data_IF_917358053947
#
_entry.id   IF_917358053947
#
_cell.length_a   1.000
_cell.length_b   1.000
_cell.length_c   1.000
_cell.angle_alpha   90.00
_cell.angle_beta   90.00
_cell.angle_gamma   90.00
#
_symmetry.space_group_name_H-M   'P 1'
#
loop_
_entity.id
_entity.type
_entity.pdbx_description
1 polymer ?
#
# COMPACT_ATOMS: atom_id res chain seq x y z
N UNK A 1 51.72 33.68 -46.20
CA UNK A 1 52.06 34.54 -44.63
C UNK A 1 50.75 33.88 -44.05
N UNK A 2 50.63 32.36 -43.51
CA UNK A 2 51.34 32.02 -42.52
C UNK A 2 50.63 33.45 -41.20
N UNK A 3 49.21 32.84 -39.94
CA UNK A 3 49.09 32.03 -39.17
C UNK A 3 47.79 32.21 -38.66
N UNK A 4 47.67 31.18 -38.32
CA UNK A 4 47.15 30.06 -37.05
C UNK A 4 46.35 31.54 -36.10
N UNK A 5 45.30 31.04 -35.48
CA UNK A 5 45.13 29.98 -34.65
C UNK A 5 43.70 30.66 -33.86
N UNK A 6 43.25 30.41 -33.13
CA UNK A 6 42.35 28.50 -32.51
C UNK A 6 41.00 28.32 -32.51
N UNK A 7 40.77 26.88 -32.33
CA UNK A 7 39.38 26.62 -31.85
C UNK A 7 38.87 26.73 -30.76
N UNK A 8 37.98 26.74 -29.76
CA UNK A 8 37.27 26.60 -29.03
C UNK A 8 35.99 26.09 -28.97
N UNK A 9 35.23 25.25 -29.34
CA UNK A 9 33.50 25.08 -29.88
C UNK A 9 33.68 24.16 -28.91
N UNK A 10 33.80 24.18 -27.48
CA UNK A 10 33.12 23.42 -26.20
C UNK A 10 31.67 22.86 -26.59
N UNK A 11 31.69 21.46 -27.64
CA UNK A 11 31.07 20.24 -27.81
C UNK A 11 30.73 19.66 -26.03
N UNK A 12 30.54 19.83 -25.14
CA UNK A 12 29.70 19.70 -23.90
C UNK A 12 28.95 18.36 -24.45
N UNK A 13 29.38 17.19 -24.25
CA UNK A 13 28.69 15.53 -24.77
C UNK A 13 28.59 15.68 -23.26
N UNK A 14 27.12 16.41 -22.56
CA UNK A 14 26.79 15.28 -20.84
C UNK A 14 25.70 14.35 -21.67
N UNK A 15 26.39 13.11 -20.96
CA UNK A 15 25.42 12.29 -21.22
C UNK A 15 24.16 12.06 -21.14
N UNK A 16 23.59 11.14 -21.67
CA UNK A 16 21.81 10.34 -21.48
C UNK A 16 22.46 9.91 -20.36
N UNK A 17 21.78 10.24 -19.67
CA UNK A 17 20.85 9.53 -18.53
C UNK A 17 19.77 9.70 -18.11
N UNK A 18 18.54 9.67 -18.99
CA UNK A 18 17.47 9.54 -18.44
C UNK A 18 17.10 8.20 -18.32
N UNK A 19 17.13 8.02 -17.03
CA UNK A 19 16.58 6.95 -16.44
C UNK A 19 14.95 7.04 -16.91
N UNK A 20 14.49 6.97 -17.65
CA UNK A 20 12.96 6.75 -17.84
C UNK A 20 12.43 6.25 -16.54
N UNK A 21 11.52 6.95 -15.98
CA UNK A 21 10.98 6.20 -15.06
C UNK A 21 9.47 6.03 -15.70
N UNK A 22 9.73 4.46 -16.03
CA UNK A 22 8.68 3.93 -17.14
C UNK A 22 7.51 4.41 -16.12
N UNK A 23 6.79 4.88 -16.81
CA UNK A 23 5.14 4.95 -15.84
C UNK A 23 4.53 3.58 -16.01
N UNK A 24 4.56 2.76 -14.95
CA UNK A 24 3.28 1.91 -14.81
C UNK A 24 2.18 2.32 -15.30
N UNK A 25 1.64 2.07 -16.40
CA UNK A 25 -0.05 2.58 -16.92
C UNK A 25 -0.49 1.40 -16.54
N UNK A 26 -1.03 1.77 -15.31
CA UNK A 26 -2.04 1.20 -14.59
C UNK A 26 -3.77 0.98 -15.88
N UNK A 27 -3.61 -0.32 -16.25
CA UNK A 27 -4.79 -0.20 -16.77
C UNK A 27 -6.45 0.04 -16.03
N UNK A 28 -6.99 1.00 -16.76
CA UNK A 28 -8.17 1.89 -16.63
C UNK A 28 -7.99 2.49 -15.28
N UNK A 29 -7.89 3.75 -15.73
CA UNK A 29 -8.42 4.70 -14.88
C UNK A 29 -9.81 4.83 -14.77
N UNK A 30 -10.58 4.57 -13.20
CA UNK A 30 -11.84 4.67 -13.22
C UNK A 30 -12.15 6.13 -13.17
N UNK A 31 -13.70 6.49 -13.63
CA UNK A 31 -14.51 8.03 -13.42
C UNK A 31 -14.17 8.40 -12.06
N UNK A 32 -13.88 9.19 -11.44
CA UNK A 32 -13.88 9.19 -10.35
C UNK A 32 -15.25 9.77 -9.10
N UNK A 33 -16.58 9.20 -9.71
CA UNK A 33 -17.69 9.98 -9.01
C UNK A 33 -18.06 9.20 -7.93
N UNK A 34 -17.65 7.63 -7.74
CA UNK A 34 -18.40 7.43 -6.67
C UNK A 34 -17.06 7.19 -5.73
N UNK A 35 -17.43 6.67 -4.58
CA UNK A 35 -16.32 6.31 -3.10
C UNK A 35 -16.19 4.93 -3.64
N UNK A 36 -15.29 4.51 -3.72
CA UNK A 36 -14.48 2.94 -3.19
C UNK A 36 -14.88 1.92 -2.06
N UNK A 37 -14.84 2.62 -1.52
CA UNK A 37 -14.91 2.24 -0.01
C UNK A 37 -15.79 3.11 1.19
N UNK A 38 -15.87 3.11 2.54
CA UNK A 38 -16.53 4.24 3.64
C UNK A 38 -15.59 3.96 4.92
N UNK A 39 -15.83 5.21 5.79
CA UNK A 39 -14.62 4.99 6.65
C UNK A 39 -15.58 5.17 7.86
N UNK A 40 -15.27 4.39 8.77
CA UNK A 40 -15.80 4.93 10.41
C UNK A 40 -15.75 6.56 11.02
N UNK A 41 -16.47 6.75 11.65
CA UNK A 41 -16.29 7.98 12.99
C UNK A 41 -14.61 8.02 13.18
N UNK A 42 -14.32 8.62 13.53
CA UNK A 42 -12.36 8.96 14.13
C UNK A 42 -12.39 8.43 15.28
N UNK A 43 -11.73 7.73 15.81
CA UNK A 43 -11.58 6.92 17.02
C UNK A 43 -11.06 8.13 17.69
N UNK A 44 -11.28 9.05 17.98
CA UNK A 44 -10.50 10.20 18.80
C UNK A 44 -9.52 10.23 20.10
N UNK A 45 -8.43 10.54 19.83
CA UNK A 45 -7.25 10.48 20.45
C UNK A 45 -7.69 11.24 21.22
N UNK A 46 -7.61 11.04 23.36
CA UNK A 46 -7.60 11.80 24.22
C UNK A 46 -6.71 10.62 25.03
N UNK A 47 -5.63 11.61 25.62
CA UNK A 47 -4.19 11.62 26.50
C UNK A 47 -5.25 11.04 27.74
N UNK A 48 -4.02 9.75 28.44
CA UNK A 48 -4.14 9.65 29.75
C UNK A 48 -4.64 10.66 30.71
N UNK A 49 -4.63 10.64 32.03
CA UNK A 49 -4.82 11.73 32.84
C UNK A 49 -5.14 11.22 34.26
N UNK A 50 -4.31 11.10 35.29
CA UNK A 50 -4.61 10.89 36.50
C UNK A 50 -4.50 9.48 37.17
N UNK A 51 -4.25 8.24 36.27
CA UNK A 51 -4.38 7.23 36.66
C UNK A 51 -5.25 6.43 35.61
N UNK A 52 -6.59 7.16 34.62
CA UNK A 52 -6.70 7.04 33.67
C UNK A 52 -6.42 6.90 32.11
N UNK A 53 -6.16 5.47 31.41
CA UNK A 53 -5.53 5.06 30.26
C UNK A 53 -6.13 6.29 29.14
N UNK A 54 -4.61 6.24 28.41
CA UNK A 54 -5.06 7.20 26.93
C UNK A 54 -6.75 6.07 26.03
N UNK A 55 -7.80 7.31 25.50
CA UNK A 55 -8.56 5.97 24.78
C UNK A 55 -7.81 6.69 22.86
N UNK A 56 -8.55 6.25 21.88
CA UNK A 56 -8.64 6.04 21.11
C UNK A 56 -7.07 5.97 20.08
N UNK A 57 -7.03 6.38 18.97
CA UNK A 57 -5.58 6.60 18.24
C UNK A 57 -5.90 7.28 17.28
N UNK A 58 -6.67 7.96 17.02
CA UNK A 58 -6.66 9.14 15.70
C UNK A 58 -7.16 8.88 14.68
N UNK A 59 -7.51 7.58 14.41
CA UNK A 59 -7.45 6.95 13.05
C UNK A 59 -8.95 6.62 12.94
N UNK A 60 -9.85 6.08 11.90
CA UNK A 60 -11.18 5.97 11.69
C UNK A 60 -11.14 4.86 12.47
N UNK A 61 -12.20 4.63 12.84
CA UNK A 61 -12.89 2.91 13.58
C UNK A 61 -12.21 1.92 12.76
N UNK A 62 -13.27 1.88 11.48
CA UNK A 62 -12.96 1.10 10.27
C UNK A 62 -12.82 1.52 9.24
N UNK A 63 -12.20 0.73 8.20
CA UNK A 63 -11.79 1.08 6.93
C UNK A 63 -12.50 -0.18 6.19
N UNK A 64 -13.71 0.69 5.57
CA UNK A 64 -14.78 -0.06 4.83
C UNK A 64 -14.51 -0.18 3.33
N UNK A 65 -14.27 -1.27 2.70
CA UNK A 65 -13.99 -1.66 1.26
C UNK A 65 -15.84 -1.93 0.23
N UNK A 66 -15.67 -1.59 -0.97
CA UNK A 66 -17.10 -1.76 -1.72
C UNK A 66 -17.59 -2.77 -1.49
N UNK A 67 -17.24 -4.16 -1.20
CA UNK A 67 -18.21 -5.27 -1.01
C UNK A 67 -18.74 -5.40 0.86
N UNK A 68 -18.51 -3.93 1.20
CA UNK A 68 -18.93 -3.71 2.49
C UNK A 68 -18.26 -4.45 3.77
N UNK A 69 -16.98 -5.29 3.61
CA UNK A 69 -16.02 -5.95 4.30
C UNK A 69 -15.27 -4.56 5.24
N UNK A 70 -15.67 -4.37 6.40
CA UNK A 70 -15.29 -3.58 7.47
C UNK A 70 -13.86 -3.80 8.26
N UNK A 71 -12.94 -3.37 7.87
CA UNK A 71 -11.46 -3.96 9.17
C UNK A 71 -11.75 -2.29 9.90
N UNK A 72 -11.22 -2.88 11.25
CA UNK A 72 -10.69 -2.24 12.19
C UNK A 72 -9.14 -2.04 12.40
N UNK A 73 -8.55 -0.86 13.03
CA UNK A 73 -7.95 -0.35 13.63
C UNK A 73 -7.58 -0.04 14.53
N UNK A 74 -7.60 -1.78 15.44
CA UNK A 74 -7.76 -1.10 16.82
C UNK A 74 -6.65 -0.89 18.03
N UNK A 75 -7.03 0.12 19.07
CA UNK A 75 -6.11 0.82 19.93
C UNK A 75 -5.41 -0.49 20.48
N UNK A 76 -5.69 -1.26 21.03
CA UNK A 76 -5.02 -2.83 21.41
C UNK A 76 -5.16 -3.55 20.39
N UNK A 77 -3.98 -3.69 19.28
CA UNK A 77 -3.58 -4.76 18.45
C UNK A 77 -3.95 -5.67 18.88
N UNK A 78 -4.50 -6.55 18.19
CA UNK A 78 -5.08 -8.34 18.45
C UNK A 78 -3.82 -8.71 17.82
N UNK A 79 -2.62 -9.56 18.41
CA UNK A 79 -1.86 -9.89 18.20
C UNK A 79 -0.23 -9.56 18.66
N UNK A 80 0.73 -9.95 18.14
CA UNK A 80 1.85 -9.74 18.01
C UNK A 80 3.12 -9.34 16.85
N UNK A 81 2.05 -9.07 16.02
CA UNK A 81 2.35 -9.21 14.49
C UNK A 81 3.14 -10.73 13.99
N UNK A 82 3.71 -12.09 14.71
CA UNK A 82 4.02 -13.00 14.60
C UNK A 82 3.44 -14.29 14.66
N UNK A 83 1.93 -13.95 15.66
CA UNK A 83 1.67 -15.57 15.98
C UNK A 83 -0.08 -15.20 15.77
N UNK A 84 -0.50 -15.87 14.35
CA UNK A 84 -1.85 -16.49 13.92
C UNK A 84 -2.88 -16.32 14.53
N UNK A 85 -4.01 -15.92 14.76
CA UNK A 85 -4.36 -14.16 13.94
C UNK A 85 -3.60 -12.99 14.51
N UNK A 86 -3.03 -12.00 13.70
CA UNK A 86 -2.54 -11.06 14.30
C UNK A 86 -2.88 -10.12 13.20
N UNK A 87 -3.19 -8.67 13.26
CA UNK A 87 -2.40 -7.41 13.16
C UNK A 87 -1.15 -7.10 12.99
N UNK A 88 -0.73 -6.61 11.78
CA UNK A 88 0.52 -6.08 11.69
C UNK A 88 0.75 -4.46 11.96
N UNK A 89 1.81 -4.34 12.60
CA UNK A 89 2.32 -3.24 12.95
C UNK A 89 3.45 -3.07 13.21
N UNK A 90 4.02 -1.69 13.71
CA UNK A 90 5.34 -1.59 14.30
C UNK A 90 5.58 -1.33 15.74
N UNK A 91 6.21 -1.61 16.36
CA UNK A 91 5.73 -2.01 17.78
C UNK A 91 6.26 -0.13 18.33
N UNK A 92 5.71 0.10 19.57
CA UNK A 92 5.74 1.42 20.04
C UNK A 92 7.25 1.44 20.70
N UNK A 93 7.11 3.43 19.70
CA UNK A 93 8.42 3.80 20.11
C UNK A 93 8.98 3.99 21.46
N UNK A 94 9.89 3.46 22.09
CA UNK A 94 10.55 3.86 23.50
C UNK A 94 10.75 5.39 23.53
N UNK A 95 9.98 6.38 24.67
CA UNK A 95 10.22 7.88 24.74
C UNK A 95 8.95 8.53 23.61
N UNK A 96 8.81 8.03 22.75
CA UNK A 96 7.20 8.57 22.40
C UNK A 96 5.88 7.97 22.95
N UNK A 97 5.20 8.92 23.87
CA UNK A 97 4.54 9.17 24.56
C UNK A 97 3.12 8.58 24.09
N UNK A 98 2.86 9.25 22.90
CA UNK A 98 1.86 8.93 21.79
C UNK A 98 1.61 7.53 21.58
N UNK A 99 2.84 7.03 20.89
CA UNK A 99 3.11 5.89 20.21
C UNK A 99 2.76 4.90 21.39
N UNK A 100 3.46 4.82 22.61
CA UNK A 100 3.19 4.11 23.49
C UNK A 100 1.55 4.24 23.96
N UNK A 101 0.71 5.47 23.92
CA UNK A 101 -0.50 5.15 24.13
C UNK A 101 -1.34 4.50 23.48
N UNK A 102 -1.43 4.65 21.75
CA UNK A 102 -1.72 4.29 20.71
C UNK A 102 -1.96 2.75 20.72
N UNK A 103 -0.13 2.40 21.04
CA UNK A 103 -0.39 1.01 20.81
C UNK A 103 0.75 0.44 19.39
N UNK A 104 1.36 1.73 19.05
CA UNK A 104 2.04 0.84 17.21
C UNK A 104 2.64 1.95 17.20
N UNK A 105 4.19 2.20 16.26
CA UNK A 105 5.06 2.88 15.69
C UNK A 105 4.37 3.62 14.89
N UNK A 106 6.22 3.37 13.90
CA UNK A 106 5.44 4.79 13.05
C UNK A 106 4.34 3.96 11.68
N UNK A 107 4.25 2.47 11.54
CA UNK A 107 3.27 1.96 10.61
C UNK A 107 2.40 0.73 11.39
N UNK A 108 0.99 0.79 10.95
CA UNK A 108 -0.22 -0.05 11.17
C UNK A 108 -0.62 0.11 10.15
N UNK A 109 -1.29 -1.58 10.08
CA UNK A 109 -2.03 -2.22 8.81
C UNK A 109 -3.74 -2.54 9.38
N UNK A 110 -4.73 -1.62 9.25
CA UNK A 110 -5.61 -2.19 9.23
C UNK A 110 -5.92 -3.04 8.42
N UNK A 111 -5.13 -2.90 6.94
CA UNK A 111 -5.36 -4.53 6.69
C UNK A 111 -4.25 -5.05 5.55
N UNK A 112 -3.14 -5.75 5.36
CA UNK A 112 -2.03 -6.18 4.61
C UNK A 112 -2.62 -7.19 3.53
N UNK A 113 -2.39 -7.62 2.68
CA UNK A 113 -1.94 -8.70 1.96
C UNK A 113 -0.32 -8.63 1.49
N UNK A 114 0.41 -9.96 1.01
CA UNK A 114 1.32 -9.99 0.65
C UNK A 114 1.65 -11.14 -0.24
N UNK A 115 2.37 -11.27 -1.05
CA UNK A 115 2.60 -12.61 -2.08
C UNK A 115 3.72 -12.44 -2.23
N UNK A 116 4.72 -13.87 -2.74
CA UNK A 116 5.89 -14.16 -3.03
C UNK A 116 6.03 -15.09 -3.78
N UNK A 117 6.99 -14.94 -5.24
CA UNK A 117 7.09 -16.16 -6.26
C UNK A 117 8.67 -16.53 -5.72
N UNK A 118 9.19 -17.46 -5.38
CA UNK A 118 10.47 -17.48 -5.52
C UNK A 118 11.23 -17.58 -6.89
N UNK A 119 12.18 -17.51 -7.61
CA UNK A 119 11.59 -17.10 -9.53
C UNK A 119 13.51 -18.34 -9.60
N UNK A 120 13.73 -18.91 -8.59
CA UNK A 120 14.91 -19.26 -8.45
C UNK A 120 16.39 -18.88 -8.67
N UNK A 121 17.60 -19.64 -7.99
CA UNK A 121 18.81 -18.31 -8.03
C UNK A 121 19.19 -17.67 -6.85
N UNK A 122 17.90 -17.84 -6.02
CA UNK A 122 17.97 -16.47 -4.83
C UNK A 122 17.04 -15.22 -5.55
N UNK A 123 16.64 -15.01 -6.84
CA UNK A 123 15.70 -14.53 -7.24
C UNK A 123 13.86 -14.66 -7.23
N UNK A 124 13.44 -13.44 -6.23
CA UNK A 124 12.17 -13.00 -5.68
C UNK A 124 11.29 -12.01 -6.14
N UNK A 125 10.16 -12.72 -6.70
CA UNK A 125 8.77 -11.89 -6.63
C UNK A 125 8.25 -10.80 -5.42
N UNK A 126 8.00 -9.64 -5.06
CA UNK A 126 7.23 -10.02 -3.83
C UNK A 126 6.11 -8.54 -4.26
N UNK A 127 4.85 -8.67 -4.29
CA UNK A 127 3.83 -8.18 -3.47
C UNK A 127 3.11 -7.27 -2.49
N UNK A 128 3.31 -6.15 -2.07
CA UNK A 128 1.91 -5.67 -1.25
C UNK A 128 0.71 -5.31 -1.31
N UNK A 129 -0.27 -5.81 -1.23
CA UNK A 129 -1.50 -4.86 -1.34
C UNK A 129 -1.89 -4.54 -0.02
N UNK A 130 -2.22 -3.26 0.60
CA UNK A 130 -2.39 -2.33 1.82
C UNK A 130 -3.05 -1.51 1.93
N UNK A 131 -3.67 -1.50 3.25
CA UNK A 131 -4.30 0.11 3.88
C UNK A 131 -3.56 0.14 4.76
N UNK A 132 -2.54 1.21 4.61
CA UNK A 132 -1.98 1.69 5.78
C UNK A 132 -2.01 2.82 6.77
N UNK A 133 -1.75 2.57 8.07
CA UNK A 133 -1.74 3.93 9.17
C UNK A 133 -0.56 4.61 9.09
N UNK A 134 -0.62 5.78 8.99
CA UNK A 134 0.83 6.31 9.42
C UNK A 134 1.01 7.70 9.68
N UNK A 135 2.24 8.03 10.17
CA UNK A 135 2.08 10.04 10.15
C UNK A 135 2.81 10.36 9.12
N UNK A 136 2.91 12.05 9.28
CA UNK A 136 4.05 12.61 8.64
C UNK A 136 5.14 12.44 8.97
N UNK A 137 5.94 11.89 9.61
CA UNK A 137 7.56 11.70 9.88
C UNK A 137 6.91 10.16 10.56
N UNK A 138 8.16 9.60 10.48
CA UNK A 138 8.77 8.26 11.49
C UNK A 138 8.48 8.22 13.24
N UNK A 139 8.39 9.42 13.28
CA UNK A 139 7.73 9.79 14.61
C UNK A 139 6.18 9.74 14.89
N UNK A 140 5.41 9.05 15.51
CA UNK A 140 4.14 9.22 15.86
C UNK A 140 4.02 10.49 16.58
N UNK A 141 2.94 11.67 15.80
CA UNK A 141 2.56 12.56 16.25
C UNK A 141 1.03 12.80 16.30
N UNK A 142 -0.02 13.17 17.62
CA UNK A 142 -1.02 13.16 17.14
C UNK A 142 -1.46 14.56 16.50
N UNK A 143 -2.61 14.86 15.44
CA UNK A 143 -2.44 15.06 14.27
C UNK A 143 -1.97 15.22 13.04
N UNK A 144 -0.84 14.28 12.97
CA UNK A 144 -0.50 14.15 11.82
C UNK A 144 -0.38 12.65 11.30
N UNK A 145 -1.59 12.15 11.95
CA UNK A 145 -2.94 10.68 11.36
C UNK A 145 -2.57 10.38 9.63
N UNK A 146 -2.42 10.16 8.87
CA UNK A 146 -3.31 9.89 7.60
C UNK A 146 -3.68 8.10 6.97
N UNK A 147 -4.41 8.13 6.52
CA UNK A 147 -4.77 6.47 6.03
C UNK A 147 -4.11 6.70 4.30
N UNK A 148 -3.48 5.89 3.85
CA UNK A 148 -3.16 5.53 2.23
C UNK A 148 -3.07 4.10 1.71
N UNK A 149 -3.87 4.15 0.75
CA UNK A 149 -3.67 2.45 -0.41
C UNK A 149 -2.49 2.11 -0.71
N UNK A 150 -1.84 1.23 -0.39
CA UNK A 150 -0.76 0.53 -1.23
C UNK A 150 -0.41 -0.38 -2.00
N UNK A 151 0.30 -0.46 -3.22
CA UNK A 151 0.54 -1.06 -3.89
C UNK A 151 2.27 -0.75 -4.01
N UNK A 152 2.49 -2.02 -4.11
CA UNK A 152 4.08 -2.60 -4.49
C UNK A 152 4.49 -3.77 -4.65
N UNK A 153 5.53 -3.51 -5.91
CA UNK A 153 5.88 -4.63 -6.53
C UNK A 153 7.34 -4.55 -6.43
N UNK A 154 7.93 -5.58 -5.88
CA UNK A 154 9.38 -5.66 -6.04
C UNK A 154 9.73 -6.99 -6.71
N UNK A 155 10.61 -6.92 -8.21
CA UNK A 155 10.79 -8.02 -8.77
C UNK A 155 12.38 -8.07 -8.93
N UNK A 156 13.06 -9.16 -8.91
CA UNK A 156 14.48 -9.26 -9.48
C UNK A 156 14.03 -9.85 -10.66
N UNK A 157 14.66 -9.51 -11.90
CA UNK A 157 14.48 -9.75 -13.26
C UNK A 157 15.52 -10.35 -13.98
N UNK A 158 15.16 -11.56 -14.18
CA UNK A 158 16.61 -12.45 -14.62
C UNK A 158 17.14 -12.11 -16.35
N UNK A 159 15.96 -11.47 -17.30
CA UNK A 159 16.09 -11.52 -18.77
C UNK A 159 15.76 -9.96 -18.75
N UNK A 160 16.43 -8.84 -19.90
CA UNK A 160 15.43 -7.53 -19.77
C UNK A 160 14.83 -7.07 -20.90
N UNK A 161 14.02 -6.31 -20.33
CA UNK A 161 12.60 -6.37 -21.49
C UNK A 161 11.74 -5.89 -20.93
N UNK A 162 10.34 -6.48 -21.80
CA UNK A 162 8.77 -5.66 -21.41
C UNK A 162 8.31 -6.75 -20.44
N UNK A 163 7.92 -6.54 -19.31
CA UNK A 163 7.13 -7.00 -18.13
C UNK A 163 5.61 -6.97 -17.72
N UNK A 164 4.57 -7.37 -17.74
CA UNK A 164 3.13 -7.26 -17.29
C UNK A 164 2.98 -7.71 -16.45
N UNK A 165 2.75 -7.12 -15.02
CA UNK A 165 2.30 -7.91 -13.56
C UNK A 165 0.70 -7.42 -13.54
N UNK A 166 0.33 -8.81 -13.34
CA UNK A 166 -0.69 -8.75 -12.66
C UNK A 166 -1.72 -9.48 -11.46
N UNK A 167 -2.17 -8.55 -10.83
CA UNK A 167 -2.35 -8.61 -9.56
C UNK A 167 -3.51 -8.82 -9.41
N UNK A 168 -4.20 -8.79 -7.83
CA UNK A 168 -6.18 -8.89 -7.50
C UNK A 168 -6.51 -6.85 -7.59
N UNK A 169 -5.44 -5.85 -7.45
CA UNK A 169 -5.55 -4.74 -7.06
C UNK A 169 -5.34 -4.11 -9.04
N UNK A 170 -5.37 -4.68 -9.71
CA UNK A 170 -4.31 -4.27 -11.13
C UNK A 170 -3.72 -4.89 -11.63
N UNK A 171 -3.37 -4.46 -13.28
CA UNK A 171 -2.09 -4.47 -14.03
C UNK A 171 -1.27 -3.63 -14.23
N UNK A 172 -0.06 -4.13 -14.47
CA UNK A 172 1.41 -2.70 -14.44
C UNK A 172 2.03 -3.29 -15.27
N UNK A 173 2.59 -2.31 -16.42
CA UNK A 173 3.20 -2.39 -17.22
C UNK A 173 4.54 -2.13 -17.22
N UNK A 174 5.82 -2.46 -17.18
CA UNK A 174 7.43 -2.09 -16.94
C UNK A 174 7.70 -2.55 -18.33
N UNK A 175 7.89 -1.58 -19.12
CA UNK A 175 8.35 -1.70 -20.71
C UNK A 175 10.06 -1.65 -20.53
N UNK A 176 11.14 -2.06 -21.30
CA UNK A 176 12.18 -2.03 -21.43
C UNK A 176 12.97 -2.26 -19.83
N UNK A 177 12.22 -3.06 -18.66
CA UNK A 177 12.89 -3.39 -17.25
C UNK A 177 14.82 -3.99 -17.63
N UNK A 178 15.66 -3.32 -16.94
CA UNK A 178 17.02 -4.08 -17.49
C UNK A 178 16.85 -5.29 -16.57
N UNK A 179 17.55 -6.66 -16.60
CA UNK A 179 17.47 -7.49 -15.98
C UNK A 179 18.95 -7.12 -14.31
N UNK A 180 18.17 -7.73 -13.43
CA UNK A 180 18.88 -7.32 -11.95
C UNK A 180 18.35 -7.45 -11.16
N UNK A 181 18.54 -7.25 -9.58
CA UNK A 181 18.20 -7.45 -8.45
C UNK A 181 16.77 -6.00 -8.48
N UNK A 182 15.35 -6.52 -7.81
CA UNK A 182 14.84 -5.31 -8.10
C UNK A 182 14.94 -3.95 -9.00
N UNK A 183 15.02 -4.94 -10.36
CA UNK A 183 14.69 -4.16 -11.03
C UNK A 183 13.43 -3.45 -11.55
N UNK A 184 12.68 -4.30 -11.14
CA UNK A 184 10.86 -3.66 -10.59
C UNK A 184 11.31 -3.20 -9.24
N UNK A 185 10.93 -2.03 -9.16
CA UNK A 185 11.12 -1.66 -8.00
C UNK A 185 9.80 -0.39 -7.90
N UNK A 186 8.86 -0.66 -7.95
CA UNK A 186 7.19 0.40 -8.04
C UNK A 186 6.59 0.19 -6.74
N UNK A 187 5.95 1.10 -6.05
CA UNK A 187 5.20 1.61 -5.28
C UNK A 187 4.02 2.62 -6.00
N UNK A 188 2.94 2.76 -5.28
CA UNK A 188 1.92 3.51 -5.76
C UNK A 188 0.91 3.49 -4.57
N UNK A 189 1.06 4.31 -4.00
CA UNK A 189 0.29 4.98 -2.36
C UNK A 189 -0.80 6.00 -2.98
N UNK A 190 -2.06 5.78 -2.37
CA UNK A 190 -3.19 6.77 -2.44
C UNK A 190 -3.70 6.86 -1.57
N UNK A 191 -4.02 8.45 -1.07
CA UNK A 191 -4.29 8.71 -0.15
C UNK A 191 -2.88 9.76 1.24
N UNK A 192 -3.61 9.90 2.08
CA UNK A 192 -2.20 10.45 2.79
C UNK A 192 -1.96 11.91 2.43
N UNK A 193 -0.94 12.46 2.03
CA UNK A 193 -0.12 13.55 1.39
C UNK A 193 0.08 13.28 0.51
N UNK A 194 -0.24 12.26 0.06
CA UNK A 194 -0.34 12.33 -1.64
C UNK A 194 -1.09 13.71 -2.64
N UNK A 195 -0.53 13.32 -4.13
CA UNK A 195 -1.47 14.73 -4.99
C UNK A 195 -2.54 14.26 -4.87
N UNK A 196 -3.28 15.81 -4.04
CA UNK A 196 -4.88 15.47 -4.90
C UNK A 196 -4.60 15.81 -6.09
N UNK A 197 -5.45 14.78 -7.10
CA UNK A 197 -5.41 14.62 -8.37
C UNK A 197 -5.72 16.50 -9.09
N UNK A 198 -4.40 16.91 -8.86
CA UNK A 198 -4.10 17.92 -9.69
C UNK A 198 -5.03 18.67 -10.64
N UNK A 199 -5.56 17.90 -11.45
CA UNK A 199 -6.55 18.30 -12.65
C UNK A 199 -7.78 17.49 -12.65
N UNK A 200 -8.09 16.56 -11.85
CA UNK A 200 -8.94 16.14 -11.97
C UNK A 200 -10.73 16.96 -11.05
N UNK A 201 -11.96 17.33 -12.03
CA UNK A 201 -12.81 17.73 -11.32
C UNK A 201 -13.38 17.13 -10.36
N UNK A 202 -13.27 15.68 -10.35
CA UNK A 202 -14.17 14.74 -9.45
C UNK A 202 -13.79 14.33 -7.94
N UNK A 203 -12.03 14.88 -7.75
CA UNK A 203 -11.86 15.40 -6.03
C UNK A 203 -12.68 16.36 -5.45
N UNK A 204 -12.93 17.26 -6.37
CA UNK A 204 -13.86 18.83 -5.63
C UNK A 204 -15.11 18.57 -5.54
N UNK A 205 -15.99 17.22 -6.54
CA UNK A 205 -17.10 17.42 -6.40
C UNK A 205 -17.44 16.14 -5.05
N UNK A 206 -16.45 15.37 -4.62
CA UNK A 206 -16.85 14.70 -3.12
C UNK A 206 -16.38 15.48 -2.14
N UNK A 207 -16.22 16.48 -2.09
CA UNK A 207 -15.50 17.21 -0.73
C UNK A 207 -14.46 16.80 -0.05
N UNK A 208 -13.71 16.10 -0.81
CA UNK A 208 -12.51 15.87 0.37
C UNK A 208 -11.80 16.89 0.26
N UNK A 209 -11.66 17.45 1.59
CA UNK A 209 -11.01 18.51 2.15
C UNK A 209 -9.05 18.35 2.27
N UNK A 210 -8.57 19.59 1.79
CA UNK A 210 -7.01 19.51 1.79
C UNK A 210 -6.81 19.50 2.56
N UNK A 211 -7.14 18.84 3.67
CA UNK A 211 -6.26 18.52 4.75
C UNK A 211 -6.03 17.08 4.55
N UNK A 212 -5.37 16.12 5.24
CA UNK A 212 -4.45 14.99 5.03
C UNK A 212 -6.38 14.25 5.77
N UNK A 213 -6.99 14.33 5.66
CA UNK A 213 -8.69 13.76 5.36
C UNK A 213 -7.83 12.28 5.26
N UNK A 214 -8.46 11.04 6.07
CA UNK A 214 -8.45 9.95 5.59
C UNK A 214 -9.68 9.65 4.77
N UNK A 215 -10.10 10.24 4.37
CA UNK A 215 -11.30 10.35 3.13
C UNK A 215 -10.71 9.86 1.86
N UNK A 216 -9.27 10.57 1.67
CA UNK A 216 -8.62 10.40 0.34
C UNK A 216 -8.65 9.04 0.01
N UNK A 217 -8.10 7.98 0.74
CA UNK A 217 -8.41 6.55 0.19
C UNK A 217 -9.65 6.27 -0.34
N UNK A 218 -10.81 6.98 -0.25
CA UNK A 218 -11.88 6.52 -0.70
C UNK A 218 -12.10 7.02 -2.67
N UNK A 219 -11.27 7.82 -2.94
CA UNK A 219 -10.86 8.60 -4.08
C UNK A 219 -9.83 7.71 -4.87
N UNK A 220 -9.22 6.75 -4.46
CA UNK A 220 -8.15 6.30 -5.35
C UNK A 220 -8.76 5.92 -7.14
N UNK A 221 -7.64 6.38 -8.01
CA UNK A 221 -7.54 5.76 -9.08
C UNK A 221 -7.67 4.09 -9.55
N UNK A 222 -6.97 3.93 -8.81
CA UNK A 222 -7.12 2.12 -8.89
C UNK A 222 -8.10 1.38 -7.83
N UNK A 223 -8.61 0.71 -8.28
CA UNK A 223 -9.98 -0.28 -7.77
C UNK A 223 -9.09 -0.86 -6.45
N UNK A 224 -9.24 -1.02 -5.13
CA UNK A 224 -9.16 -1.80 -4.19
C UNK A 224 -10.05 -2.41 -3.28
N UNK A 225 -10.05 -3.92 -3.08
CA UNK A 225 -10.76 -4.28 -2.18
C UNK A 225 -10.05 -5.41 -0.74
N UNK A 226 -10.86 -5.86 0.02
CA UNK A 226 -9.97 -6.26 0.84
C UNK A 226 -9.96 -8.03 -0.07
N UNK A 227 -8.81 -8.63 0.17
CA UNK A 227 -8.40 -9.89 -0.10
C UNK A 227 -9.10 -10.68 1.04
N UNK A 228 -9.93 -11.29 0.78
CA UNK A 228 -10.26 -12.78 2.11
C UNK A 228 -9.60 -13.48 2.30
N UNK A 229 -8.86 -14.49 2.96
CA UNK A 229 -8.18 -15.74 3.44
C UNK A 229 -9.82 -16.57 2.61
N UNK A 230 -9.35 -18.33 2.09
CA UNK A 230 -10.02 -19.14 1.66
C UNK A 230 -9.71 -20.55 1.93
N UNK A 231 -8.48 -20.65 1.92
CA UNK A 231 -7.93 -22.16 2.36
C UNK A 231 -6.81 -22.39 2.61
N UNK A 232 -6.24 -22.39 4.19
CA UNK A 232 -7.23 -22.46 4.96
C UNK A 232 -8.34 -21.21 4.98
N UNK A 233 -9.55 -21.24 5.60
CA UNK A 233 -10.25 -20.57 5.71
C UNK A 233 -10.28 -19.36 7.07
N UNK A 234 -10.27 -18.26 7.60
CA UNK A 234 -9.57 -17.52 8.12
C UNK A 234 -10.06 -17.65 9.48
N UNK A 235 -9.70 -17.65 10.74
CA UNK A 235 -10.00 -17.51 11.82
C UNK A 235 -11.44 -16.56 12.07
N UNK A 236 -12.20 -17.20 13.19
CA UNK A 236 -13.45 -16.15 13.53
C UNK A 236 -13.04 -14.74 13.55
N UNK A 237 -14.08 -13.80 12.65
CA UNK A 237 -13.39 -12.02 13.26
C UNK A 237 -12.41 -11.64 12.48
N UNK A 238 -11.98 -12.59 11.46
CA UNK A 238 -10.80 -12.02 10.71
C UNK A 238 -11.18 -11.57 9.07
N UNK A 239 -10.64 -11.55 8.13
CA UNK A 239 -10.55 -11.74 6.85
C UNK A 239 -9.26 -12.57 6.26
N UNK A 240 -8.34 -12.67 7.22
CA UNK A 240 -7.00 -13.47 6.86
C UNK A 240 -6.15 -13.50 8.51
N UNK A 241 -5.49 -14.40 8.60
CA UNK A 241 -4.47 -14.43 9.70
C UNK A 241 -3.24 -14.00 9.84
N UNK A 242 -3.15 -13.12 9.19
CA UNK A 242 -2.00 -12.50 9.35
C UNK A 242 -0.57 -13.08 8.92
N UNK A 243 -0.25 -14.65 8.90
CA UNK A 243 0.75 -15.01 8.94
C UNK A 243 0.85 -16.03 7.89
N UNK A 244 -0.11 -16.97 7.56
CA UNK A 244 0.04 -18.73 6.87
C UNK A 244 -0.18 -17.49 5.85
N UNK A 245 0.41 -18.41 5.01
CA UNK A 245 0.25 -18.25 3.53
C UNK A 245 -0.97 -19.79 3.06
N UNK A 246 -2.00 -18.81 2.35
CA UNK A 246 -3.64 -19.45 1.73
C UNK A 246 -3.81 -18.66 0.19
N UNK A 247 -4.74 -19.76 0.02
CA UNK A 247 -5.40 -19.04 -1.22
C UNK A 247 -6.41 -17.97 -0.49
N UNK A 248 -6.59 -17.04 -1.37
CA UNK A 248 -7.78 -15.50 -1.64
C UNK A 248 -8.60 -15.34 -2.18
N UNK A 249 -9.79 -14.85 -1.80
CA UNK A 249 -11.20 -14.59 -3.06
C UNK A 249 -10.08 -13.30 -4.05
N UNK A 250 -11.18 -13.54 -5.28
CA UNK A 250 -11.16 -12.11 -6.03
C UNK A 250 -10.70 -10.88 -6.13
N UNK A 251 -9.81 -10.27 -6.23
CA UNK A 251 -9.90 -8.58 -5.99
C UNK A 251 -11.19 -7.58 -6.69
N UNK A 252 -10.96 -6.26 -7.11
CA UNK A 252 -11.46 -5.93 -7.63
C UNK A 252 -11.36 -6.42 -9.46
N UNK A 253 -10.66 -6.82 -9.84
CA UNK A 253 -10.22 -6.86 -11.08
C UNK A 253 -10.78 -8.00 -11.69
N UNK A 254 -11.54 -9.17 -10.38
CA UNK A 254 -11.87 -10.40 -10.69
C UNK A 254 -10.62 -11.71 -10.66
N UNK A 255 -9.14 -10.74 -10.08
CA UNK A 255 -8.12 -11.64 -10.21
C UNK A 255 -7.96 -12.11 -8.73
N UNK A 256 -7.78 -13.59 -7.91
CA UNK A 256 -6.99 -13.71 -7.00
C UNK A 256 -5.27 -14.78 -7.12
N UNK A 257 -4.75 -13.77 -8.29
CA UNK A 257 -3.66 -14.31 -8.39
C UNK A 257 -2.29 -12.89 -8.41
N UNK A 258 -1.45 -13.14 -8.01
CA UNK A 258 0.16 -12.97 -8.50
C UNK A 258 0.70 -13.27 -9.79
N UNK A 259 0.62 -12.56 -10.73
CA UNK A 259 1.03 -13.25 -12.45
C UNK A 259 2.10 -12.30 -12.82
N UNK A 260 3.30 -12.88 -13.48
CA UNK A 260 4.49 -11.73 -13.56
C UNK A 260 4.59 -12.53 -15.50
N UNK A 261 4.14 -11.79 -16.54
CA UNK A 261 4.54 -12.39 -17.57
C UNK A 261 5.92 -11.22 -17.99
N UNK A 262 7.01 -11.90 -19.05
CA UNK A 262 8.23 -11.37 -19.12
C UNK A 262 8.62 -11.91 -20.53
N UNK A 263 9.59 -11.43 -20.47
CA UNK A 263 10.37 -11.65 -22.36
C UNK A 263 10.67 -13.48 -22.05
N UNK A 264 10.87 -14.23 -20.58
CA UNK A 264 11.66 -15.43 -21.37
C UNK A 264 10.60 -15.96 -20.25
N UNK A 265 9.74 -16.09 -19.39
CA UNK A 265 9.10 -16.74 -18.66
C UNK A 265 7.76 -16.19 -18.12
N UNK A 266 6.74 -16.76 -18.01
CA UNK A 266 5.48 -16.45 -17.36
C UNK A 266 5.24 -17.51 -16.07
N UNK A 267 5.03 -16.50 -14.26
CA UNK A 267 5.16 -17.19 -13.22
C UNK A 267 4.04 -16.58 -12.89
N UNK A 268 3.37 -17.52 -11.47
CA UNK A 268 2.25 -17.14 -11.26
C UNK A 268 1.95 -17.90 -9.91
N UNK A 269 1.54 -16.99 -8.79
CA UNK A 269 1.12 -17.85 -7.81
C UNK A 269 -0.11 -17.22 -6.84
N UNK A 270 -1.67 -18.02 -6.56
CA UNK A 270 -2.53 -17.60 -6.10
C UNK A 270 -2.27 -17.59 -4.34
N UNK A 271 -1.24 -17.72 -3.69
CA UNK A 271 -1.00 -17.65 -2.36
C UNK A 271 -0.53 -16.81 -2.24
N UNK A 272 -1.26 -16.03 -0.94
CA UNK A 272 -1.22 -15.04 -0.10
C UNK A 272 -0.72 -15.13 1.56
N UNK A 273 -0.76 -14.19 1.88
CA UNK A 273 -0.52 -14.17 3.27
C UNK A 273 -1.68 -12.44 3.51
N UNK A 274 -2.67 -12.99 4.46
CA UNK A 274 -3.50 -11.72 4.51
C UNK A 274 -3.72 -11.11 6.15
N UNK A 275 -3.67 -10.26 6.45
CA UNK A 275 -3.89 -9.92 7.48
C UNK A 275 -5.14 -8.69 7.42
N UNK A 276 -5.68 -8.67 8.34
CA UNK A 276 -7.48 -7.54 8.76
C UNK A 276 -8.55 -8.23 9.63
N UNK A 277 -8.26 -7.72 10.79
CA UNK A 277 -9.60 -8.53 11.82
C UNK A 277 -10.73 -7.21 11.55
N UNK A 278 -12.10 -8.05 11.37
CA UNK A 278 -13.23 -7.89 11.08
C UNK A 278 -13.97 -7.08 11.99
N UNK A 279 -14.48 -5.90 11.88
CA UNK A 279 -15.04 -4.52 12.63
C UNK A 279 -16.02 -5.10 13.51
N UNK A 280 -16.21 -5.49 14.22
CA UNK A 280 -17.51 -6.24 14.95
C UNK A 280 -18.32 -5.58 16.04
N UNK A 281 -18.71 -4.43 16.16
CA UNK A 281 -19.24 -3.37 16.22
C UNK A 281 -18.81 -2.57 17.38
N UNK A 282 -18.52 -1.57 17.71
CA UNK A 282 -18.33 -0.81 19.52
C UNK A 282 -18.68 1.14 18.64
N UNK A 283 -18.61 1.47 20.46
CA UNK A 283 -18.98 2.91 20.05
C UNK A 283 -17.53 3.33 20.40
N UNK A 284 -17.03 4.56 19.71
CA UNK A 284 -15.56 4.60 20.19
C UNK A 284 -15.24 5.30 21.33
#
# INVERSE_FOLDING_TARGET
MRKTMLCLGLTLVLALAFASAAWAQAAAIRPLTEPIGTLGPINTYVPGSNGTPATGNGFPLWVGDRNGVKVDLQKQFLGDGVTPPTMIFDPPIANNQFSQDIGFGAEAFPYLATSRIDLGGGNRAELTLGVEAAFGAEAPLNGDQFLFVRVRIRIDTTVAGDYTVITPWGTYSFPNTPAGRRAINFTYDFGGFGPVCPDEPSCFALGVSESPGFERILVAPTEWSFLVQQNPPPPAGWIGDGVNVATVSAGPTGIDYFRIVGPGETVQTNLFTVSGHIYQGGTP
#
